data_IF_238473785629
#
_entry.id   IF_238473785629
#
_cell.length_a   1.000
_cell.length_b   1.000
_cell.length_c   1.000
_cell.angle_alpha   90.00
_cell.angle_beta   90.00
_cell.angle_gamma   90.00
#
_symmetry.space_group_name_H-M   'P 1'
#
loop_
_entity.id
_entity.type
_entity.pdbx_description
1 polymer ?
#
# COMPACT_ATOMS: atom_id res chain seq x y z
N UNK A 1 50.78 64.66 -9.13
CA UNK A 1 49.55 64.66 -9.07
C UNK A 1 48.79 63.85 -10.02
N UNK A 2 47.95 63.90 -9.80
CA UNK A 2 46.78 62.47 -10.41
C UNK A 2 47.19 61.23 -10.34
N UNK A 3 46.83 60.14 -9.43
CA UNK A 3 45.53 59.71 -9.20
C UNK A 3 45.05 58.62 -9.95
N UNK A 4 45.46 57.09 -9.60
CA UNK A 4 44.93 56.70 -9.01
C UNK A 4 44.13 55.54 -10.27
N UNK A 5 44.27 54.16 -9.71
CA UNK A 5 43.68 52.91 -9.95
C UNK A 5 42.57 52.41 -10.94
N UNK A 6 42.43 51.21 -11.36
CA UNK A 6 42.95 50.04 -11.06
C UNK A 6 42.23 48.96 -11.74
N UNK A 7 43.10 48.00 -11.88
CA UNK A 7 42.73 46.37 -12.36
C UNK A 7 41.32 46.31 -12.02
N UNK A 8 40.57 45.53 -13.06
CA UNK A 8 40.31 43.65 -12.56
C UNK A 8 39.50 43.18 -13.68
N UNK A 9 40.38 42.46 -14.36
CA UNK A 9 39.37 41.87 -15.46
C UNK A 9 38.32 40.70 -14.76
N UNK A 10 36.99 41.07 -14.58
CA UNK A 10 36.05 40.26 -14.51
C UNK A 10 35.49 38.75 -14.81
N UNK A 11 35.60 38.19 -13.94
CA UNK A 11 35.25 36.86 -14.23
C UNK A 11 33.85 36.08 -14.51
N UNK A 12 33.32 35.53 -15.83
CA UNK A 12 32.05 35.15 -16.29
C UNK A 12 32.09 34.02 -14.96
N UNK A 13 31.52 33.28 -14.34
CA UNK A 13 30.87 32.21 -13.40
C UNK A 13 29.71 32.08 -14.23
N UNK A 14 29.14 30.58 -14.15
CA UNK A 14 28.37 30.31 -14.41
C UNK A 14 26.42 30.48 -13.80
N UNK A 15 26.03 30.27 -14.64
CA UNK A 15 24.26 30.23 -13.97
C UNK A 15 23.73 29.16 -14.49
N UNK A 16 23.72 28.13 -13.66
CA UNK A 16 23.21 27.00 -13.88
C UNK A 16 21.57 26.96 -14.00
N UNK A 17 20.87 26.61 -14.24
CA UNK A 17 19.56 26.34 -14.25
C UNK A 17 19.24 25.62 -12.45
N UNK A 18 18.73 26.65 -11.63
CA UNK A 18 18.58 26.28 -10.67
C UNK A 18 16.93 24.89 -10.78
N UNK A 19 17.55 23.68 -10.82
CA UNK A 19 16.95 22.61 -10.40
C UNK A 19 16.00 22.70 -8.81
N UNK A 20 14.31 23.28 -9.48
CA UNK A 20 13.87 23.34 -8.28
C UNK A 20 13.57 22.45 -7.31
N UNK A 21 13.99 21.93 -6.52
CA UNK A 21 14.32 21.13 -5.19
C UNK A 21 12.85 21.07 -4.59
N UNK A 22 11.80 20.34 -5.06
CA UNK A 22 10.24 19.75 -4.50
C UNK A 22 10.90 19.28 -3.23
N UNK A 23 10.92 19.64 -2.18
CA UNK A 23 11.11 19.30 -0.84
C UNK A 23 10.22 18.94 -0.36
N UNK A 24 10.21 17.52 -0.63
CA UNK A 24 8.28 16.69 -0.21
C UNK A 24 8.85 16.66 1.34
N UNK A 25 7.81 17.95 2.18
CA UNK A 25 7.49 17.34 3.59
C UNK A 25 6.44 16.50 3.53
N UNK A 26 7.06 16.07 4.43
CA UNK A 26 5.82 14.77 5.45
C UNK A 26 4.94 15.81 6.06
N UNK A 27 3.71 16.03 5.16
CA UNK A 27 2.32 16.77 5.64
C UNK A 27 1.70 15.85 5.90
N UNK A 28 1.94 14.92 7.21
CA UNK A 28 0.45 14.51 7.95
C UNK A 28 -0.80 15.37 8.64
N UNK A 29 -0.22 16.54 8.19
CA UNK A 29 -1.01 17.42 8.54
C UNK A 29 -0.55 18.49 7.44
N UNK A 30 -1.71 19.15 6.54
CA UNK A 30 -1.35 20.62 5.94
C UNK A 30 -2.44 21.44 6.92
N UNK A 31 -1.91 22.23 7.03
CA UNK A 31 -3.06 23.63 7.54
C UNK A 31 -4.16 23.97 6.77
N UNK A 32 -5.17 24.11 6.97
CA UNK A 32 -6.71 23.88 6.21
C UNK A 32 -6.22 24.86 5.30
N UNK A 33 -6.46 24.44 4.16
CA UNK A 33 -7.51 24.99 2.93
C UNK A 33 -8.62 23.74 2.62
N UNK A 34 -9.86 24.45 2.52
CA UNK A 34 -11.00 23.44 2.88
C UNK A 34 -11.55 22.93 1.60
N UNK A 35 -11.39 21.38 1.38
CA UNK A 35 -12.38 20.46 0.79
C UNK A 35 -12.23 19.33 1.55
N UNK A 36 -12.14 18.55 2.60
CA UNK A 36 -12.11 17.07 2.51
C UNK A 36 -13.40 16.00 2.33
N UNK A 37 -12.86 15.69 1.40
CA UNK A 37 -13.68 14.43 1.29
C UNK A 37 -14.01 13.48 2.82
N UNK A 38 -15.03 13.13 2.60
CA UNK A 38 -15.70 11.72 3.82
C UNK A 38 -16.18 11.15 3.16
N UNK A 39 -15.18 10.20 4.04
CA UNK A 39 -15.89 8.26 4.09
C UNK A 39 -17.40 8.23 4.37
N UNK A 40 -17.78 7.46 4.57
CA UNK A 40 -19.16 7.06 5.15
C UNK A 40 -19.05 7.10 6.27
N UNK A 41 -17.77 6.94 7.13
CA UNK A 41 -17.62 6.85 8.68
C UNK A 41 -16.60 7.92 9.18
N UNK A 42 -16.96 9.22 8.69
CA UNK A 42 -16.01 10.42 9.27
C UNK A 42 -16.84 10.94 10.25
N UNK A 43 -18.33 10.58 10.48
CA UNK A 43 -19.07 10.89 11.67
C UNK A 43 -19.10 10.14 12.92
N UNK A 44 -19.07 8.70 12.39
CA UNK A 44 -18.75 7.15 13.01
C UNK A 44 -17.00 7.84 14.02
N UNK A 45 -16.13 8.74 13.33
CA UNK A 45 -14.51 8.65 13.33
C UNK A 45 -14.52 9.99 15.14
N UNK A 46 -15.59 10.83 14.55
CA UNK A 46 -16.08 11.90 15.50
C UNK A 46 -16.46 11.67 16.65
N UNK A 47 -17.25 10.43 16.46
CA UNK A 47 -18.09 10.13 17.74
C UNK A 47 -17.29 9.48 18.81
N UNK A 48 -16.31 8.39 17.85
CA UNK A 48 -15.36 7.35 18.51
C UNK A 48 -13.78 8.34 19.02
N UNK A 49 -13.85 9.61 19.10
CA UNK A 49 -13.02 10.52 19.19
C UNK A 49 -11.63 10.48 18.18
N UNK A 50 -12.23 9.80 17.22
CA UNK A 50 -10.82 9.47 16.71
C UNK A 50 -10.12 11.53 15.76
N UNK A 51 -8.89 11.36 16.06
CA UNK A 51 -7.94 12.80 15.17
C UNK A 51 -7.82 12.53 14.12
N UNK A 52 -8.73 13.44 13.47
CA UNK A 52 -8.89 13.85 12.18
C UNK A 52 -7.48 14.27 11.56
N UNK A 53 -7.72 14.10 10.66
CA UNK A 53 -6.18 14.71 9.81
C UNK A 53 -6.44 14.69 8.14
N UNK A 54 -6.09 15.28 7.45
CA UNK A 54 -5.82 15.07 6.04
C UNK A 54 -5.08 14.21 5.81
N UNK A 55 -5.49 13.36 4.59
CA UNK A 55 -4.83 11.85 4.27
C UNK A 55 -4.84 11.83 2.44
N UNK A 56 -4.60 12.36 1.84
CA UNK A 56 -4.65 12.28 0.36
C UNK A 56 -6.31 13.56 -0.02
N UNK A 57 -6.25 13.85 0.57
CA UNK A 57 -7.50 15.03 0.42
C UNK A 57 -8.61 14.46 0.94
N UNK A 58 -8.65 13.29 1.90
CA UNK A 58 -9.88 13.08 2.57
C UNK A 58 -9.67 13.31 4.15
N UNK A 59 -11.01 13.39 5.19
CA UNK A 59 -10.55 13.70 6.75
C UNK A 59 -10.76 12.12 7.11
N UNK A 60 -9.32 11.22 7.46
CA UNK A 60 -9.19 10.15 7.99
C UNK A 60 -8.67 10.21 9.62
N UNK A 61 -9.21 9.28 10.54
CA UNK A 61 -8.49 9.41 11.94
C UNK A 61 -6.78 9.00 11.54
N UNK A 62 -6.35 9.92 12.41
CA UNK A 62 -4.87 9.71 12.66
C UNK A 62 -4.54 8.32 13.30
N UNK A 63 -5.31 8.72 14.57
CA UNK A 63 -5.52 7.75 15.61
C UNK A 63 -6.42 7.88 16.78
N UNK A 64 -7.13 7.07 17.64
CA UNK A 64 -7.93 6.99 18.62
C UNK A 64 -6.78 7.21 19.82
N UNK A 65 -7.57 7.49 20.90
CA UNK A 65 -6.60 7.60 22.31
C UNK A 65 -6.03 6.68 22.71
N UNK A 66 -6.31 5.34 22.26
CA UNK A 66 -6.38 3.88 22.52
C UNK A 66 -6.18 3.36 24.30
N UNK A 67 -5.99 2.30 24.44
CA UNK A 67 -5.61 2.31 26.02
C UNK A 67 -4.61 1.76 26.18
N UNK A 68 -4.03 2.77 27.15
CA UNK A 68 -2.90 3.24 27.78
C UNK A 68 -2.87 1.36 28.77
N UNK A 69 -1.12 1.09 28.66
CA UNK A 69 -1.16 0.29 29.73
C UNK A 69 0.34 0.48 30.76
N UNK A 70 0.32 -0.28 31.71
CA UNK A 70 1.79 0.18 32.34
C UNK A 70 2.77 0.33 31.53
N UNK A 71 2.65 0.14 30.53
CA UNK A 71 4.07 0.13 29.26
C UNK A 71 4.33 1.01 28.21
N UNK A 72 2.74 1.26 27.68
CA UNK A 72 2.22 1.49 26.64
C UNK A 72 1.28 3.13 26.82
N UNK A 73 1.61 3.86 26.89
CA UNK A 73 1.24 5.54 26.79
C UNK A 73 -0.11 5.43 26.01
N UNK A 74 -0.53 4.43 25.54
CA UNK A 74 -2.15 5.01 24.58
C UNK A 74 -1.26 5.11 22.71
N UNK A 75 -2.67 5.53 22.58
CA UNK A 75 -2.67 6.08 21.08
C UNK A 75 -2.40 4.86 20.07
N UNK A 76 -1.05 5.66 18.75
CA UNK A 76 -1.02 4.92 17.78
C UNK A 76 -0.23 3.84 18.23
N UNK A 77 1.08 3.42 19.10
CA UNK A 77 1.50 2.53 19.88
C UNK A 77 0.80 1.01 20.32
N UNK A 78 -0.29 1.80 21.30
CA UNK A 78 -1.15 0.74 21.88
C UNK A 78 -2.11 0.76 20.95
N UNK A 79 -2.71 0.62 19.51
CA UNK A 79 -3.37 0.35 18.69
C UNK A 79 -2.36 -0.68 17.81
N UNK A 80 -1.50 -0.48 17.37
CA UNK A 80 -0.06 -1.45 16.77
C UNK A 80 0.02 -2.60 17.71
N UNK A 81 -0.16 -2.60 18.98
CA UNK A 81 -0.47 -3.97 19.40
C UNK A 81 -1.81 -4.63 19.87
N UNK A 82 -2.63 -3.72 19.23
CA UNK A 82 -4.22 -4.07 19.45
C UNK A 82 -4.28 -5.26 18.76
N UNK A 83 -3.96 -4.03 17.29
CA UNK A 83 -4.07 -5.42 15.81
C UNK A 83 -3.24 -6.66 15.91
N UNK A 84 -1.59 -6.58 16.53
CA UNK A 84 -0.92 -7.80 16.22
C UNK A 84 -1.29 -8.86 17.33
N UNK A 85 -2.26 -8.46 18.15
CA UNK A 85 -2.49 -9.54 19.63
C UNK A 85 -3.74 -10.29 19.63
N UNK A 86 -4.58 -9.17 18.80
CA UNK A 86 -6.39 -9.30 18.96
C UNK A 86 -6.82 -8.89 17.53
N UNK A 87 -7.86 -7.70 17.10
CA UNK A 87 -7.92 -7.07 15.95
C UNK A 87 -8.04 -5.82 16.05
N UNK A 88 -7.79 -5.19 15.11
CA UNK A 88 -8.36 -3.71 14.50
C UNK A 88 -9.11 -3.31 13.36
N UNK A 89 -9.64 -2.37 13.45
CA UNK A 89 -10.95 -1.96 12.84
C UNK A 89 -10.38 -0.87 12.08
N UNK A 90 -10.05 -0.41 10.43
CA UNK A 90 -9.95 0.43 9.94
C UNK A 90 -10.83 0.98 8.79
N UNK A 91 -10.82 2.21 8.71
CA UNK A 91 -11.90 3.09 7.80
C UNK A 91 -10.33 2.85 6.37
N UNK A 92 -10.84 1.98 5.22
CA UNK A 92 -10.32 1.89 3.68
C UNK A 92 -11.03 2.76 3.04
N UNK A 93 -12.57 3.11 3.18
CA UNK A 93 -12.96 3.57 2.26
C UNK A 93 -12.71 4.75 1.41
N UNK A 94 -11.69 5.43 1.61
CA UNK A 94 -11.15 6.67 0.88
C UNK A 94 -10.40 5.98 -0.26
N UNK A 95 -9.97 4.33 -0.66
CA UNK A 95 -9.83 3.75 -1.65
C UNK A 95 -10.52 3.47 -2.93
N UNK A 96 -10.51 3.48 -3.83
CA UNK A 96 -11.05 3.24 -5.06
C UNK A 96 -11.70 2.03 -5.21
N UNK A 97 -13.12 1.79 -5.45
CA UNK A 97 -13.64 0.60 -5.92
C UNK A 97 -13.99 0.37 -7.59
N UNK A 98 -13.70 -0.18 -8.34
CA UNK A 98 -13.80 -0.58 -9.46
C UNK A 98 -14.01 -2.10 -9.92
N UNK A 99 -15.02 -2.34 -11.18
CA UNK A 99 -15.40 -3.16 -11.92
C UNK A 99 -15.10 -3.25 -13.19
N UNK A 100 -15.06 -4.08 -13.63
CA UNK A 100 -14.72 -4.50 -15.10
C UNK A 100 -15.47 -5.75 -15.57
N UNK A 101 -16.32 -5.69 -16.59
CA UNK A 101 -17.26 -6.64 -16.94
C UNK A 101 -17.21 -6.40 -18.93
N UNK A 102 -17.64 -7.69 -19.46
CA UNK A 102 -17.69 -7.73 -20.61
C UNK A 102 -16.58 -8.47 -21.25
N UNK A 103 -17.04 -9.12 -22.69
CA UNK A 103 -16.17 -10.25 -23.41
C UNK A 103 -14.75 -10.09 -23.21
N UNK A 104 -14.52 -8.40 -23.40
CA UNK A 104 -13.07 -8.21 -23.09
C UNK A 104 -12.26 -8.25 -21.70
N UNK A 105 -12.57 -8.03 -20.83
CA UNK A 105 -12.33 -7.39 -19.31
C UNK A 105 -11.13 -8.67 -18.88
N UNK A 106 -10.72 -9.59 -19.29
CA UNK A 106 -9.77 -10.73 -19.06
C UNK A 106 -8.40 -9.91 -20.01
N UNK A 107 -8.79 -9.86 -21.32
CA UNK A 107 -7.95 -9.61 -21.99
C UNK A 107 -7.37 -8.27 -22.14
N UNK A 108 -7.97 -7.02 -21.62
CA UNK A 108 -7.55 -5.60 -21.65
C UNK A 108 -6.78 -5.57 -19.71
N UNK A 109 -7.74 -5.98 -18.75
CA UNK A 109 -6.98 -5.95 -17.86
C UNK A 109 -5.84 -6.66 -17.58
N UNK A 110 -5.39 -8.04 -18.71
CA UNK A 110 -4.20 -8.88 -19.14
C UNK A 110 -3.24 -7.42 -19.54
N UNK A 111 -3.44 -7.16 -20.06
CA UNK A 111 -2.90 -5.52 -21.04
C UNK A 111 -2.39 -4.86 -20.32
N UNK A 112 -2.71 -4.31 -19.32
CA UNK A 112 -2.97 -2.83 -18.38
C UNK A 112 -1.82 -3.85 -17.38
N UNK A 113 -2.08 -5.01 -16.91
CA UNK A 113 -1.54 -5.56 -15.68
C UNK A 113 -0.42 -6.55 -15.83
N UNK A 114 0.84 -6.58 -15.56
CA UNK A 114 1.40 -7.74 -15.36
C UNK A 114 1.12 -9.33 -14.58
N UNK A 115 0.14 -8.92 -13.86
CA UNK A 115 -0.44 -10.14 -13.04
C UNK A 115 -1.11 -11.30 -13.89
N UNK A 116 -1.01 -12.47 -13.72
CA UNK A 116 -2.11 -13.62 -14.23
C UNK A 116 -3.24 -13.97 -13.90
N UNK A 117 -3.90 -13.02 -14.70
CA UNK A 117 -5.48 -12.94 -14.10
C UNK A 117 -5.91 -14.16 -14.74
N UNK A 118 -5.64 -14.88 -15.83
CA UNK A 118 -6.12 -16.18 -16.74
C UNK A 118 -6.02 -16.94 -15.37
N UNK A 119 -5.19 -17.27 -14.94
CA UNK A 119 -4.52 -18.30 -13.61
C UNK A 119 -5.30 -18.31 -12.42
N UNK A 120 -6.16 -17.31 -12.24
CA UNK A 120 -7.12 -17.10 -11.80
C UNK A 120 -8.24 -17.84 -11.88
N UNK A 121 -8.92 -19.32 -10.68
CA UNK A 121 -10.07 -19.81 -10.51
C UNK A 121 -11.07 -18.55 -11.61
N UNK A 122 -12.32 -19.13 -12.32
CA UNK A 122 -13.09 -18.96 -12.39
C UNK A 122 -14.22 -19.34 -11.01
N UNK A 123 -14.61 -18.66 -10.21
CA UNK A 123 -15.83 -19.45 -9.41
C UNK A 123 -16.63 -19.77 -9.56
N UNK A 124 -16.78 -20.68 -9.17
CA UNK A 124 -18.21 -21.92 -9.35
C UNK A 124 -19.56 -21.45 -8.80
N UNK A 125 -20.57 -21.40 -9.10
CA UNK A 125 -21.68 -21.55 -8.96
C UNK A 125 -22.35 -21.78 -7.53
N UNK A 126 -21.28 -23.35 -7.06
CA UNK A 126 -21.79 -23.91 -5.48
C UNK A 126 -21.11 -23.37 -4.09
N UNK A 127 -19.62 -22.65 -4.64
CA UNK A 127 -19.20 -21.81 -3.60
C UNK A 127 -18.97 -20.61 -3.71
N UNK A 128 -19.21 -19.72 -4.65
CA UNK A 128 -18.76 -18.71 -5.06
C UNK A 128 -17.38 -18.00 -4.72
N UNK A 129 -16.28 -19.17 -4.39
CA UNK A 129 -14.88 -18.28 -3.58
C UNK A 129 -14.02 -18.07 -5.03
N UNK A 130 -13.90 -16.42 -5.10
CA UNK A 130 -13.05 -15.76 -5.67
C UNK A 130 -11.42 -15.66 -5.49
N UNK A 131 -10.89 -15.70 -6.04
CA UNK A 131 -9.72 -15.22 -5.79
C UNK A 131 -9.07 -13.78 -5.93
N UNK A 132 -7.91 -13.48 -5.60
CA UNK A 132 -7.43 -12.15 -5.52
C UNK A 132 -5.62 -12.38 -6.01
N UNK A 133 -5.30 -11.49 -6.13
CA UNK A 133 -3.90 -11.44 -6.48
C UNK A 133 -3.41 -9.80 -6.28
N UNK A 134 -2.41 -8.95 -6.03
CA UNK A 134 -1.93 -7.47 -5.89
C UNK A 134 -1.54 -7.97 -7.14
N UNK A 135 -1.34 -6.61 -7.60
CA UNK A 135 -0.39 -5.91 -9.12
C UNK A 135 -0.39 -4.75 -9.11
N UNK A 136 0.34 -4.36 -9.87
CA UNK A 136 0.55 -2.99 -10.51
C UNK A 136 0.47 -2.31 -11.54
N UNK A 137 0.14 -0.64 -11.77
CA UNK A 137 -0.19 -0.29 -12.98
C UNK A 137 1.31 0.55 -13.58
N UNK A 138 1.51 -0.05 -14.66
CA UNK A 138 3.08 0.77 -14.92
C UNK A 138 2.37 1.40 -16.00
N UNK A 139 3.36 2.69 -16.24
CA UNK A 139 3.54 3.52 -17.19
C UNK A 139 4.52 2.71 -18.43
N UNK A 140 4.38 2.97 -19.51
CA UNK A 140 5.14 2.32 -20.91
C UNK A 140 6.30 2.06 -20.66
N UNK A 141 7.13 3.27 -20.09
CA UNK A 141 8.67 2.97 -19.44
C UNK A 141 8.98 1.88 -17.97
N UNK A 142 7.68 0.98 -17.63
CA UNK A 142 7.81 0.28 -16.65
C UNK A 142 8.11 0.58 -15.62
N UNK A 143 7.75 1.97 -15.05
CA UNK A 143 7.77 2.87 -13.72
C UNK A 143 6.06 2.37 -13.29
N UNK A 144 6.43 2.14 -11.96
CA UNK A 144 4.95 2.20 -11.31
C UNK A 144 4.01 3.10 -11.14
N UNK A 145 2.86 3.34 -11.63
CA UNK A 145 2.11 4.42 -11.77
C UNK A 145 0.94 4.32 -10.17
N UNK A 146 0.80 2.65 -9.99
CA UNK A 146 -0.13 2.44 -8.79
C UNK A 146 0.51 1.17 -8.15
N UNK A 147 -0.15 0.62 -7.08
CA UNK A 147 -0.50 -0.86 -6.58
C UNK A 147 -1.77 -1.19 -6.44
N UNK A 148 -2.14 -2.61 -6.65
CA UNK A 148 -3.34 -2.37 -6.87
C UNK A 148 -3.61 -3.90 -6.98
N UNK A 149 -5.07 -4.36 -5.74
CA UNK A 149 -5.36 -5.78 -5.63
C UNK A 149 -6.74 -6.05 -6.91
N UNK A 150 -6.26 -7.01 -7.53
CA UNK A 150 -7.22 -7.35 -8.59
C UNK A 150 -7.95 -8.57 -8.21
N UNK A 151 -9.57 -9.10 -8.07
CA UNK A 151 -10.03 -9.90 -7.50
C UNK A 151 -10.95 -10.40 -9.17
N UNK A 152 -11.14 -11.84 -9.39
CA UNK A 152 -11.60 -12.77 -10.86
C UNK A 152 -13.02 -12.95 -9.91
N UNK A 153 -14.10 -11.82 -10.33
CA UNK A 153 -15.54 -12.15 -9.65
C UNK A 153 -16.38 -13.09 -10.48
N UNK A 154 -15.87 -13.11 -11.88
CA UNK A 154 -16.19 -13.93 -12.70
C UNK A 154 -15.52 -14.66 -14.43
N UNK A 155 -16.30 -15.21 -14.91
CA UNK A 155 -15.96 -15.75 -16.38
C UNK A 155 -14.65 -14.02 -17.02
N UNK A 156 -15.69 -13.31 -16.65
CA UNK A 156 -15.18 -11.96 -17.52
C UNK A 156 -15.90 -11.12 -16.65
N UNK A 157 -15.77 -11.00 -15.88
CA UNK A 157 -15.86 -9.70 -13.86
C UNK A 157 -14.55 -10.02 -13.35
N UNK A 158 -13.97 -8.88 -12.70
CA UNK A 158 -13.07 -8.18 -12.54
C UNK A 158 -13.82 -7.28 -11.21
N UNK A 159 -13.03 -7.31 -10.08
CA UNK A 159 -12.81 -6.04 -9.14
C UNK A 159 -12.15 -5.22 -8.73
N UNK A 160 -11.63 -4.22 -8.65
CA UNK A 160 -10.16 -3.71 -8.34
C UNK A 160 -10.10 -2.46 -7.24
N UNK A 161 -9.74 -2.38 -6.25
CA UNK A 161 -9.01 -1.20 -5.76
C UNK A 161 -7.62 -1.05 -5.61
N UNK A 162 -7.81 0.09 -5.71
CA UNK A 162 -6.45 1.50 -5.71
C UNK A 162 -6.38 2.11 -4.98
N UNK A 163 -5.40 2.68 -4.65
CA UNK A 163 -5.16 3.54 -3.85
C UNK A 163 -5.21 5.31 -4.12
N UNK A 164 -5.99 5.56 -2.80
CA UNK A 164 -6.96 7.08 -2.69
C UNK A 164 -6.08 8.12 -3.53
N UNK A 165 -4.56 8.24 -2.97
CA UNK A 165 -3.81 9.18 -3.43
C UNK A 165 -3.68 9.22 -4.53
N UNK A 166 -3.84 7.86 -5.48
CA UNK A 166 -3.79 7.94 -7.12
C UNK A 166 -4.62 7.78 -7.77
N UNK A 167 -5.93 7.82 -7.59
CA UNK A 167 -7.48 8.05 -7.39
C UNK A 167 -7.16 8.42 -8.91
N UNK A 168 -7.41 9.93 -9.31
CA UNK A 168 -7.16 10.62 -10.39
C UNK A 168 -6.37 10.34 -11.79
N UNK A 169 -4.88 9.79 -11.22
CA UNK A 169 -3.93 9.26 -11.90
C UNK A 169 -4.46 7.71 -12.40
N UNK A 170 -4.55 6.92 -11.58
CA UNK A 170 -5.24 5.80 -12.04
C UNK A 170 -6.65 6.06 -12.86
N UNK A 171 -6.86 6.46 -12.45
CA UNK A 171 -8.99 6.80 -13.44
C UNK A 171 -8.61 7.27 -15.04
N UNK A 172 -7.55 8.08 -14.64
CA UNK A 172 -7.13 8.38 -16.26
C UNK A 172 -6.71 7.78 -16.89
N UNK A 173 -5.68 7.27 -15.87
CA UNK A 173 -4.89 5.89 -16.71
C UNK A 173 -5.38 4.76 -17.14
N UNK A 174 -6.53 3.96 -16.51
CA UNK A 174 -7.24 3.11 -17.03
C UNK A 174 -8.62 3.77 -18.06
N UNK A 175 -8.89 4.98 -17.88
CA UNK A 175 -10.11 4.93 -18.43
C UNK A 175 -9.56 5.23 -20.18
N UNK A 176 -8.46 6.24 -20.59
CA UNK A 176 -7.60 6.42 -21.56
C UNK A 176 -7.22 4.62 -22.57
N UNK A 177 -6.69 3.94 -21.48
CA UNK A 177 -5.89 2.77 -21.94
C UNK A 177 -7.91 2.16 -22.22
N UNK A 178 -8.92 2.16 -21.73
CA UNK A 178 -10.00 1.37 -21.65
C UNK A 178 -10.50 1.88 -23.11
N UNK A 179 -10.83 3.20 -23.45
CA UNK A 179 -11.18 4.06 -24.83
C UNK A 179 -10.28 3.27 -25.76
N UNK A 180 -9.38 3.40 -26.03
CA UNK A 180 -8.71 2.91 -26.86
C UNK A 180 -8.75 1.70 -27.11
N UNK A 181 -8.76 0.80 -25.95
CA UNK A 181 -9.21 -0.99 -26.08
C UNK A 181 -10.53 -1.03 -27.08
N UNK A 182 -11.46 -0.68 -26.24
CA UNK A 182 -12.71 -0.02 -27.02
C UNK A 182 -12.71 0.26 -28.34
N UNK A 183 -12.16 0.94 -28.66
CA UNK A 183 -12.20 1.58 -30.00
C UNK A 183 -11.90 0.64 -31.15
N UNK A 184 -10.77 -0.47 -31.08
CA UNK A 184 -9.92 -1.32 -31.54
C UNK A 184 -10.28 -2.48 -31.19
N UNK A 185 -11.14 -3.22 -30.23
CA UNK A 185 -11.68 -4.38 -30.18
C UNK A 185 -12.73 -4.53 -30.46
N UNK A 186 -13.39 -5.82 -30.91
CA UNK A 186 -14.66 -6.07 -31.00
C UNK A 186 -15.16 -6.21 -29.36
N UNK A 187 -14.74 -6.99 -28.69
CA UNK A 187 -14.74 -7.51 -26.78
C UNK A 187 -14.67 -6.24 -26.87
N UNK A 188 -15.87 -5.67 -25.72
CA UNK A 188 -16.13 -3.98 -25.40
C UNK A 188 -15.86 -4.83 -23.98
N UNK A 189 -15.65 -3.98 -23.14
CA UNK A 189 -15.22 -3.65 -21.53
C UNK A 189 -15.96 -2.77 -21.08
N UNK A 190 -16.70 -2.90 -20.09
CA UNK A 190 -17.36 -1.99 -19.52
C UNK A 190 -16.43 -1.70 -18.08
N UNK A 191 -16.25 -0.38 -17.35
CA UNK A 191 -15.62 -0.09 -15.97
C UNK A 191 -16.96 0.79 -15.08
N UNK A 192 -16.94 0.34 -14.17
CA UNK A 192 -17.89 0.80 -13.26
C UNK A 192 -17.16 1.24 -11.81
N UNK A 193 -16.91 2.40 -11.58
CA UNK A 193 -16.42 3.29 -10.24
C UNK A 193 -17.71 2.92 -9.18
N UNK A 194 -17.83 2.48 -7.99
CA UNK A 194 -18.53 1.86 -6.86
C UNK A 194 -18.20 3.34 -5.85
N UNK A 195 -18.77 3.86 -6.23
CA UNK A 195 -18.77 5.51 -5.30
C UNK A 195 -20.02 4.89 -4.65
N UNK A 196 -20.90 4.34 -3.99
CA UNK A 196 -21.64 4.39 -3.15
C UNK A 196 -21.50 2.86 -2.62
N UNK A 197 -20.12 3.09 -2.60
CA UNK A 197 -19.69 1.97 -1.42
C UNK A 197 -19.05 1.83 -0.38
N UNK A 198 -19.05 1.57 0.71
CA UNK A 198 -17.60 1.66 1.63
C UNK A 198 -16.58 0.05 1.88
N UNK A 199 -15.72 0.89 2.09
CA UNK A 199 -14.36 -0.27 2.56
C UNK A 199 -13.67 -0.21 3.84
N UNK A 200 -14.09 -1.32 4.25
CA UNK A 200 -13.27 -1.93 6.04
C UNK A 200 -12.55 -2.72 6.01
N UNK A 201 -11.58 -2.68 6.76
CA UNK A 201 -10.57 -3.52 7.05
C UNK A 201 -10.64 -4.04 8.24
N UNK A 202 -10.78 -5.31 8.76
CA UNK A 202 -10.49 -5.91 10.23
C UNK A 202 -9.19 -6.95 10.05
N UNK A 203 -8.20 -6.72 10.56
CA UNK A 203 -6.84 -7.19 10.68
C UNK A 203 -6.24 -7.48 12.05
N UNK A 204 -5.63 -8.39 11.91
CA UNK A 204 -5.39 -9.17 13.33
C UNK A 204 -5.53 -10.72 13.65
N UNK A 205 -4.82 -11.31 14.42
CA UNK A 205 -5.15 -13.00 14.28
C UNK A 205 -6.52 -12.95 14.89
N UNK A 206 -7.29 -11.66 15.84
CA UNK A 206 -8.54 -12.62 16.24
C UNK A 206 -9.98 -11.74 15.15
N UNK A 207 -9.11 -11.38 13.91
CA UNK A 207 -10.32 -10.46 12.85
C UNK A 207 -11.29 -12.00 12.58
N UNK A 208 -10.97 -13.05 12.42
CA UNK A 208 -11.32 -14.16 11.95
C UNK A 208 -12.94 -14.65 13.46
N UNK A 209 -12.33 -14.51 14.53
CA UNK A 209 -12.97 -15.50 15.25
C UNK A 209 -14.72 -14.13 15.21
N UNK A 210 -14.00 -12.33 15.69
CA UNK A 210 -14.93 -11.33 15.43
C UNK A 210 -15.79 -11.33 14.64
N UNK A 211 -15.67 -11.51 12.96
CA UNK A 211 -16.25 -11.65 11.49
C UNK A 211 -17.16 -12.61 11.52
N UNK A 212 -16.69 -13.74 11.90
CA UNK A 212 -17.41 -15.70 12.20
C UNK A 212 -18.74 -15.40 12.84
N UNK A 213 -18.81 -14.31 13.95
CA UNK A 213 -20.03 -14.50 14.44
C UNK A 213 -21.16 -13.77 14.08
N UNK A 214 -20.97 -12.74 12.74
CA UNK A 214 -21.77 -12.14 11.87
C UNK A 214 -21.74 -12.55 10.86
N UNK A 215 -21.65 -13.34 10.65
CA UNK A 215 -21.85 -14.46 9.19
C UNK A 215 -22.80 -15.56 9.67
N UNK A 216 -23.68 -15.80 8.39
CA UNK A 216 -24.90 -17.03 8.96
C UNK A 216 -24.11 -18.33 10.09
N UNK A 217 -24.92 -19.51 10.35
CA UNK A 217 -24.28 -19.67 11.63
C UNK A 217 -23.64 -21.29 10.50
N UNK A 218 -24.31 -21.65 9.74
CA UNK A 218 -23.45 -22.46 8.27
C UNK A 218 -23.21 -22.12 7.56
N UNK A 219 -22.21 -20.96 7.58
CA UNK A 219 -21.44 -20.26 7.15
C UNK A 219 -19.88 -20.43 7.59
N UNK A 220 -18.76 -21.19 7.44
CA UNK A 220 -17.08 -21.18 8.09
C UNK A 220 -16.76 -20.37 6.91
N UNK A 221 -16.30 -19.64 7.51
CA UNK A 221 -15.09 -18.86 7.03
C UNK A 221 -13.68 -19.36 6.82
N UNK A 222 -13.39 -20.38 7.80
CA UNK A 222 -12.15 -20.75 7.84
C UNK A 222 -12.16 -21.89 6.71
N UNK A 223 -13.45 -22.45 6.44
CA UNK A 223 -13.64 -23.50 5.53
C UNK A 223 -13.87 -22.97 3.66
N UNK A 224 -14.28 -22.06 3.93
CA UNK A 224 -14.60 -21.30 2.48
C UNK A 224 -13.45 -20.20 2.51
N UNK A 225 -12.75 -19.35 3.47
CA UNK A 225 -11.48 -17.73 2.68
C UNK A 225 -9.86 -18.43 2.94
N UNK A 226 -9.48 -18.81 2.30
CA UNK A 226 -8.09 -18.73 2.86
C UNK A 226 -7.15 -17.43 2.25
N UNK A 227 -5.89 -16.72 2.51
CA UNK A 227 -5.42 -15.94 2.60
C UNK A 227 -5.80 -15.70 0.78
N UNK A 228 -6.15 -14.57 0.31
CA UNK A 228 -5.91 -13.80 -0.99
C UNK A 228 -7.28 -14.52 -1.68
N UNK A 229 -8.39 -15.13 -1.36
CA UNK A 229 -9.43 -15.42 -1.43
C UNK A 229 -10.82 -14.56 -0.89
N UNK A 230 -11.65 -14.27 -1.50
CA UNK A 230 -12.99 -13.82 -1.26
C UNK A 230 -14.49 -14.38 -1.66
N UNK A 231 -15.34 -13.97 -1.11
CA UNK A 231 -17.29 -13.91 -1.30
C UNK A 231 -18.18 -13.24 -0.94
N UNK A 232 -19.19 -13.53 -1.34
CA UNK A 232 -20.46 -12.49 -1.43
C UNK A 232 -20.49 -12.94 -0.05
N UNK A 233 -20.53 -12.39 1.28
CA UNK A 233 -21.19 -13.47 2.30
C UNK A 233 -22.25 -12.31 2.95
N UNK A 234 -23.32 -13.20 2.85
CA UNK A 234 -24.54 -12.03 3.81
C UNK A 234 -24.37 -12.05 5.66
N UNK A 235 -24.79 -11.01 5.86
CA UNK A 235 -24.37 -10.43 6.85
C UNK A 235 -26.26 -10.27 7.62
N UNK A 236 -26.68 -10.99 8.00
CA UNK A 236 -28.28 -11.33 8.67
C UNK A 236 -28.66 -10.19 9.12
N UNK A 237 -28.06 -9.47 9.88
CA UNK A 237 -28.28 -8.95 11.33
C UNK A 237 -27.97 -6.79 10.77
N UNK A 238 -27.66 -7.03 9.51
CA UNK A 238 -27.08 -5.89 8.72
C UNK A 238 -28.38 -5.55 7.44
N UNK A 239 -28.46 -6.22 6.44
CA UNK A 239 -29.38 -6.07 5.40
C UNK A 239 -29.62 -7.12 4.75
N UNK A 240 -30.46 -7.45 3.39
CA UNK A 240 -30.42 -8.72 3.09
C UNK A 240 -29.09 -8.85 1.66
N UNK A 241 -28.37 -8.05 1.26
CA UNK A 241 -27.23 -7.43 0.77
C UNK A 241 -25.83 -7.98 0.74
N UNK A 242 -25.09 -9.06 0.19
CA UNK A 242 -24.59 -9.85 0.90
C UNK A 242 -23.01 -8.21 0.44
N UNK A 243 -21.74 -8.95 1.68
CA UNK A 243 -21.02 -7.81 1.45
C UNK A 243 -19.72 -8.75 0.53
N UNK A 244 -18.97 -7.81 -0.12
CA UNK A 244 -17.29 -8.62 -0.53
C UNK A 244 -16.53 -8.36 0.37
N UNK A 245 -16.27 -10.08 0.84
CA UNK A 245 -15.29 -10.48 2.03
C UNK A 245 -14.22 -10.73 1.61
N UNK A 246 -13.03 -10.30 1.51
CA UNK A 246 -11.85 -10.75 0.80
C UNK A 246 -10.94 -10.85 1.80
N UNK A 247 -10.41 -12.28 2.52
CA UNK A 247 -9.45 -12.30 3.55
C UNK A 247 -7.97 -11.74 2.99
N UNK A 248 -7.62 -10.47 3.11
CA UNK A 248 -7.02 -10.27 2.86
C UNK A 248 -6.12 -8.79 3.81
N UNK A 249 -5.24 -8.37 3.67
CA UNK A 249 -4.94 -6.94 4.24
C UNK A 249 -3.32 -6.65 3.87
N UNK A 250 -3.47 -5.08 4.36
CA UNK A 250 -2.23 -4.53 4.57
C UNK A 250 -1.03 -4.40 6.11
N UNK A 251 -1.54 -5.72 6.50
CA UNK A 251 -0.85 -5.11 7.93
C UNK A 251 0.20 -6.39 8.42
N UNK A 252 -0.06 -7.65 7.53
CA UNK A 252 1.15 -9.22 7.49
C UNK A 252 0.32 -9.89 8.46
N UNK A 253 -0.64 -9.29 9.61
CA UNK A 253 -1.85 -10.20 10.14
C UNK A 253 -2.62 -10.63 8.90
N UNK A 254 -3.31 -12.06 9.39
CA UNK A 254 -4.63 -12.42 9.35
C UNK A 254 -5.83 -11.18 9.15
N UNK A 255 -6.66 -11.52 8.84
CA UNK A 255 -7.59 -10.68 8.63
C UNK A 255 -8.49 -10.32 7.08
N UNK A 256 -9.76 -9.02 7.02
CA UNK A 256 -10.01 -9.28 5.98
C UNK A 256 -10.32 -7.72 5.56
N UNK A 257 -10.64 -7.26 4.35
CA UNK A 257 -10.70 -6.35 3.62
C UNK A 257 -12.34 -6.34 3.32
N UNK A 258 -13.46 -5.21 3.59
CA UNK A 258 -14.78 -5.93 3.78
C UNK A 258 -15.87 -4.34 2.85
N UNK A 259 -15.82 -4.86 1.43
CA UNK A 259 -16.71 -4.35 1.05
C UNK A 259 -18.31 -3.95 1.16
N UNK A 260 -18.39 -3.01 1.55
CA UNK A 260 -20.08 -2.66 1.73
C UNK A 260 -20.61 -1.98 0.57
N UNK A 261 -21.88 -2.64 0.21
CA UNK A 261 -22.21 -2.31 -1.37
C UNK A 261 -23.06 -0.77 -1.23
N UNK A 262 -23.65 -0.22 -0.46
CA UNK A 262 -24.44 0.88 0.49
C UNK A 262 -23.56 1.59 1.47
N UNK A 263 -23.15 3.20 1.34
CA UNK A 263 -22.73 4.46 1.94
C UNK A 263 -23.68 3.95 3.29
N UNK A 264 -25.10 3.86 3.48
CA UNK A 264 -26.02 3.73 4.09
C UNK A 264 -25.64 2.78 5.12
N UNK A 265 -25.30 1.74 4.96
CA UNK A 265 -24.95 0.20 5.84
C UNK A 265 -23.92 0.25 6.35
N UNK A 266 -22.82 1.58 6.24
CA UNK A 266 -21.48 1.56 6.98
C UNK A 266 -20.76 1.91 8.13
N UNK A 267 -22.01 2.08 8.65
CA UNK A 267 -21.78 3.44 10.80
C UNK A 267 -22.17 1.80 10.80
N UNK A 268 -23.70 1.18 10.98
CA UNK A 268 -24.07 0.00 11.39
C UNK A 268 -23.41 -1.21 11.04
N UNK A 269 -22.60 -1.43 10.25
CA UNK A 269 -21.20 -2.69 9.84
C UNK A 269 -20.17 -2.41 10.60
N UNK A 270 -19.48 -1.03 10.67
CA UNK A 270 -18.89 -0.52 11.26
C UNK A 270 -19.03 -0.92 13.42
N UNK A 271 -20.30 -0.20 13.97
CA UNK A 271 -20.45 -0.48 15.51
C UNK A 271 -20.56 -1.74 15.66
N UNK A 272 -21.25 -3.30 14.92
CA UNK A 272 -21.42 -4.21 14.85
C UNK A 272 -20.35 -5.20 15.18
N UNK A 273 -19.13 -4.69 14.46
CA UNK A 273 -17.87 -5.03 15.01
C UNK A 273 -17.33 -4.73 15.87
N UNK A 274 -17.12 -3.18 16.05
CA UNK A 274 -16.90 -2.83 17.47
C UNK A 274 -17.53 -3.46 18.35
N UNK A 275 -18.68 -3.78 18.62
CA UNK A 275 -19.29 -4.14 19.54
C UNK A 275 -18.33 -5.88 19.91
N UNK A 276 -17.43 -6.78 18.92
CA UNK A 276 -17.37 -7.75 18.92
C UNK A 276 -16.06 -7.22 20.36
N UNK A 277 -15.57 -8.32 21.21
CA UNK A 277 -15.09 -7.91 22.16
C UNK A 277 -13.23 -7.42 22.08
N UNK A 278 -12.87 -8.76 21.03
CA UNK A 278 -12.05 -8.27 20.39
C UNK A 278 -11.20 -7.45 19.48
N UNK A 279 -12.27 -6.07 18.80
CA UNK A 279 -11.87 -5.62 18.12
C UNK A 279 -11.80 -4.04 19.06
N UNK A 280 -10.94 -3.13 18.34
CA UNK A 280 -10.78 -1.60 18.60
C UNK A 280 -10.58 -0.88 17.18
N UNK A 281 -10.87 0.45 17.67
CA UNK A 281 -10.68 1.07 16.30
C UNK A 281 -9.19 1.57 16.14
N UNK A 282 -8.70 1.82 14.75
CA UNK A 282 -6.79 1.66 14.61
C UNK A 282 -6.89 2.82 13.39
N UNK A 283 -6.18 3.56 13.52
CA UNK A 283 -5.79 4.90 12.55
C UNK A 283 -4.64 4.96 11.67
N UNK A 284 -4.42 6.03 11.48
CA UNK A 284 -3.20 5.62 9.89
C UNK A 284 -2.00 5.73 10.40
N UNK A 285 -1.82 6.12 11.67
CA UNK A 285 -0.72 6.19 11.78
C UNK A 285 -0.38 5.08 12.30
N UNK A 286 -0.92 3.38 13.37
CA UNK A 286 -0.94 2.39 13.92
C UNK A 286 -0.38 1.30 11.90
N UNK A 287 -1.52 1.77 10.89
CA UNK A 287 -1.56 1.44 9.59
C UNK A 287 0.19 1.14 9.41
N UNK A 288 0.43 2.64 8.73
CA UNK A 288 1.99 2.77 8.57
C UNK A 288 2.74 2.03 9.15
N UNK A 289 3.04 1.88 10.87
CA UNK A 289 3.95 0.68 11.53
C UNK A 289 3.42 -0.64 11.02
N UNK A 290 2.51 -1.04 11.22
CA UNK A 290 2.56 -2.25 10.69
C UNK A 290 2.60 -3.11 9.33
N UNK A 291 2.35 -2.24 8.36
CA UNK A 291 3.07 -2.60 6.94
C UNK A 291 4.05 -2.61 6.66
N UNK A 292 4.66 -1.16 7.27
CA UNK A 292 6.49 -1.52 7.08
C UNK A 292 7.24 -2.97 8.05
N UNK A 293 6.63 -3.16 9.14
CA UNK A 293 6.83 -4.19 9.68
C UNK A 293 7.10 -5.44 8.84
N UNK A 294 5.70 -5.49 8.29
CA UNK A 294 5.01 -6.23 6.95
C UNK A 294 5.62 -6.39 5.82
N UNK A 295 6.85 -5.47 5.38
CA UNK A 295 7.49 -5.33 4.77
C UNK A 295 7.20 -4.58 3.11
N UNK A 296 5.69 -4.33 3.43
CA UNK A 296 4.99 -3.84 2.61
C UNK A 296 5.05 -2.51 2.17
N UNK A 297 4.74 -2.30 1.05
CA UNK A 297 5.57 -0.88 0.13
C UNK A 297 4.21 -0.18 0.09
N UNK A 298 4.70 1.67 0.41
CA UNK A 298 3.54 2.61 0.45
C UNK A 298 3.78 3.13 -0.91
N UNK A 299 2.41 3.47 -1.86
CA UNK A 299 2.85 4.09 -2.70
C UNK A 299 3.08 6.32 -2.37
N UNK A 300 4.08 6.23 -2.98
CA UNK A 300 4.20 7.82 -3.24
C UNK A 300 5.99 7.74 -2.07
N UNK A 301 6.49 7.02 -1.28
CA UNK A 301 7.65 6.67 -0.75
C UNK A 301 8.47 5.69 -1.01
N UNK A 302 8.11 4.29 -1.49
CA UNK A 302 8.17 3.28 -1.55
C UNK A 302 8.29 2.67 -3.29
N UNK A 303 7.38 3.34 -3.27
CA UNK A 303 6.56 2.86 -5.16
C UNK A 303 6.36 4.57 -5.62
N UNK A 304 7.00 4.84 -6.61
CA UNK A 304 6.38 6.44 -7.87
C UNK A 304 7.15 5.87 -9.47
N UNK A 305 7.07 6.59 -10.13
CA UNK A 305 7.14 6.41 -11.56
C UNK A 305 8.18 6.32 -12.01
N UNK A 306 9.17 6.10 -10.98
CA UNK A 306 10.79 6.28 -11.05
C UNK A 306 10.76 4.72 -10.87
N UNK A 307 10.68 3.90 -10.11
CA UNK A 307 10.85 3.12 -9.42
C UNK A 307 10.02 1.88 -10.54
N UNK A 308 11.14 0.60 -10.77
CA UNK A 308 10.49 -0.51 -11.46
C UNK A 308 10.34 -1.58 -11.02
N UNK A 309 9.63 -2.19 -10.99
CA UNK A 309 9.06 -3.46 -10.72
C UNK A 309 10.25 -4.77 -10.08
N UNK A 310 11.28 -4.90 -10.71
CA UNK A 310 12.71 -5.75 -10.22
C UNK A 310 13.47 -4.72 -9.32
N UNK A 311 13.45 -3.50 -8.86
CA UNK A 311 14.39 -2.41 -8.24
C UNK A 311 13.10 -2.47 -6.69
N UNK A 312 11.94 -2.44 -6.68
CA UNK A 312 10.95 -2.63 -5.51
C UNK A 312 10.85 -3.78 -4.80
N UNK A 313 12.04 -5.11 -5.50
CA UNK A 313 11.52 -6.30 -5.35
C UNK A 313 9.95 -6.93 -5.15
N UNK A 314 9.32 -5.94 -6.09
CA UNK A 314 8.08 -6.84 -6.61
C UNK A 314 7.97 -7.96 -7.58
N UNK A 315 9.13 -8.81 -8.16
CA UNK A 315 8.93 -9.35 -9.00
C UNK A 315 7.91 -10.37 -9.33
N UNK A 316 7.73 -10.83 -8.22
CA UNK A 316 6.48 -11.73 -7.98
C UNK A 316 5.14 -11.58 -8.23
N UNK A 317 4.77 -10.17 -8.49
CA UNK A 317 3.65 -9.74 -9.08
C UNK A 317 3.70 -10.05 -10.68
N UNK A 318 4.59 -10.05 -11.19
CA UNK A 318 4.25 -10.82 -12.44
C UNK A 318 4.29 -12.09 -12.68
N UNK A 319 2.93 -12.18 -13.79
CA UNK A 319 2.73 -13.79 -14.11
C UNK A 319 3.75 -14.63 -14.87
N UNK A 320 4.41 -15.83 -14.26
CA UNK A 320 5.15 -16.33 -15.11
C UNK A 320 4.78 -16.72 -16.43
N UNK A 321 3.53 -16.61 -17.21
CA UNK A 321 2.90 -16.52 -18.03
C UNK A 321 2.73 -15.03 -18.80
N UNK A 322 3.23 -14.40 -18.04
CA UNK A 322 3.18 -13.02 -18.46
C UNK A 322 4.91 -12.58 -18.98
N UNK A 323 5.50 -13.09 -18.74
CA UNK A 323 6.91 -12.75 -18.87
C UNK A 323 7.69 -12.93 -20.06
N UNK A 324 6.82 -12.53 -21.48
CA UNK A 324 7.31 -12.37 -22.39
C UNK A 324 6.95 -10.58 -23.00
N UNK A 325 7.96 -10.28 -24.08
CA UNK A 325 8.19 -8.98 -24.46
C UNK A 325 6.65 -8.46 -24.82
N UNK A 326 6.23 -6.79 -24.37
CA UNK A 326 4.83 -6.78 -25.69
C UNK A 326 3.82 -7.50 -24.82
N UNK A 327 3.81 -8.33 -23.94
CA UNK A 327 2.68 -8.83 -23.05
C UNK A 327 1.93 -7.61 -21.99
N UNK A 328 2.55 -7.04 -21.40
CA UNK A 328 1.41 -5.72 -20.85
C UNK A 328 2.54 -4.22 -20.87
N UNK A 329 1.56 -3.20 -20.46
CA UNK A 329 2.11 -1.97 -20.89
C UNK A 329 3.69 -2.35 -19.75
N UNK A 330 4.73 -1.81 -20.22
CA UNK A 330 6.15 -1.69 -19.46
C UNK A 330 6.45 -2.64 -19.10
N UNK A 331 6.32 -3.64 -20.23
CA UNK A 331 6.83 -5.03 -19.76
C UNK A 331 8.55 -5.18 -20.55
N UNK A 332 8.86 -4.02 -21.42
CA UNK A 332 10.38 -4.12 -21.30
C UNK A 332 11.60 -4.19 -20.50
N UNK A 333 10.95 -2.81 -19.94
CA UNK A 333 11.91 -2.50 -18.41
C UNK A 333 12.21 -3.69 -17.15
N UNK A 334 10.40 -3.99 -17.26
CA UNK A 334 10.38 -5.00 -16.51
C UNK A 334 11.17 -6.39 -16.23
N UNK A 335 11.03 -6.99 -17.39
CA UNK A 335 11.85 -8.10 -17.71
C UNK A 335 12.94 -8.50 -18.11
N UNK A 336 13.70 -7.04 -18.03
CA UNK A 336 15.28 -6.82 -18.10
C UNK A 336 15.24 -6.72 -16.61
N UNK A 337 14.45 -6.12 -15.64
CA UNK A 337 15.01 -5.92 -14.26
C UNK A 337 15.24 -6.71 -13.49
N UNK A 338 13.97 -8.14 -14.15
CA UNK A 338 13.72 -9.61 -13.56
C UNK A 338 15.21 -10.47 -13.85
N UNK A 339 15.82 -10.37 -14.68
CA UNK A 339 16.93 -10.81 -15.17
C UNK A 339 18.06 -10.53 -13.94
N UNK A 340 18.62 -11.72 -13.84
CA UNK A 340 20.02 -11.83 -12.74
C UNK A 340 20.73 -10.04 -12.72
N UNK A 341 20.80 -9.37 -11.94
CA UNK A 341 22.15 -7.83 -12.20
C UNK A 341 21.15 -7.21 -12.88
N UNK A 342 19.88 -7.30 -13.04
CA UNK A 342 19.22 -6.49 -14.34
C UNK A 342 18.72 -4.80 -13.63
N UNK A 343 18.91 -4.70 -12.60
CA UNK A 343 18.53 -3.48 -11.54
C UNK A 343 19.96 -2.76 -11.39
N UNK A 344 19.96 -1.31 -10.92
CA UNK A 344 20.90 -0.34 -10.61
C UNK A 344 20.67 0.09 -9.16
N UNK A 345 19.48 -0.22 -9.05
CA UNK A 345 19.16 0.02 -7.59
C UNK A 345 18.20 -1.21 -6.88
N UNK A 346 18.00 -1.36 -5.65
CA UNK A 346 17.02 -2.23 -5.00
C UNK A 346 16.50 -1.85 -3.55
N UNK A 347 15.17 -2.34 -3.72
CA UNK A 347 14.60 -1.95 -2.20
C UNK A 347 15.46 -2.80 -1.58
N UNK A 348 15.42 -2.61 -0.07
CA UNK A 348 15.95 -3.06 0.86
C UNK A 348 15.38 -3.06 2.33
N UNK A 349 15.37 -3.65 3.44
CA UNK A 349 14.87 -3.51 4.24
C UNK A 349 16.36 -3.03 5.45
N UNK A 350 16.53 -1.58 6.25
CA UNK A 350 17.31 -1.71 7.11
C UNK A 350 16.89 -2.27 8.80
N UNK A 351 17.45 -2.13 9.81
CA UNK A 351 17.85 -2.19 10.93
C UNK A 351 18.58 -1.04 11.52
N UNK A 352 18.50 -0.61 11.96
CA UNK A 352 19.04 1.32 12.68
C UNK A 352 19.14 1.02 13.50
N UNK A 353 20.59 1.30 14.59
CA UNK A 353 20.96 1.58 15.75
C UNK A 353 20.19 2.42 16.40
N UNK A 354 19.97 2.02 17.75
CA UNK A 354 19.21 3.01 19.06
C UNK A 354 19.20 4.30 18.65
N UNK A 355 17.93 5.04 19.28
CA UNK A 355 17.97 6.63 18.52
C UNK A 355 16.93 7.14 17.69
N UNK A 356 17.36 8.34 17.46
CA UNK A 356 16.52 8.80 16.60
C UNK A 356 16.32 8.07 15.22
N UNK A 357 15.01 7.72 14.93
CA UNK A 357 14.76 6.47 13.65
C UNK A 357 15.39 7.52 12.53
N UNK A 358 15.78 6.77 11.31
CA UNK A 358 15.74 7.13 10.16
C UNK A 358 14.24 7.40 9.40
N UNK A 359 14.51 8.41 8.88
CA UNK A 359 13.26 9.10 7.91
C UNK A 359 13.57 9.09 6.53
N UNK A 360 12.08 9.09 5.68
CA UNK A 360 12.49 9.23 4.67
C UNK A 360 13.20 10.37 4.31
N UNK A 361 14.02 10.10 2.93
CA UNK A 361 15.43 11.16 2.52
C UNK A 361 16.53 10.71 3.41
N UNK A 362 16.74 10.51 4.32
CA UNK A 362 17.54 9.98 5.06
C UNK A 362 18.73 9.45 4.65
N UNK A 363 19.98 9.78 3.92
CA UNK A 363 20.44 9.03 3.18
C UNK A 363 21.69 7.95 3.61
N UNK A 364 21.98 6.96 3.18
CA UNK A 364 22.60 5.82 2.66
C UNK A 364 24.16 5.55 2.58
N UNK A 365 24.90 5.58 3.27
CA UNK A 365 26.54 5.39 3.31
C UNK A 365 27.36 4.28 3.45
N UNK A 366 28.46 4.01 2.50
CA UNK A 366 29.16 2.94 2.91
C UNK A 366 29.66 3.15 4.26
N UNK A 367 30.21 1.70 4.80
CA UNK A 367 30.48 1.78 6.05
C UNK A 367 31.77 3.00 6.82
N UNK A 368 32.37 3.16 5.47
CA UNK A 368 33.83 3.98 6.18
C UNK A 368 33.24 5.51 5.81
N UNK A 369 31.58 5.64 5.40
CA UNK A 369 30.95 6.93 5.15
C UNK A 369 31.52 7.89 3.95
N UNK A 370 32.16 7.09 3.28
CA UNK A 370 32.82 7.80 2.24
C UNK A 370 31.69 8.23 0.62
N UNK A 371 31.33 7.40 0.42
CA UNK A 371 30.15 7.21 -0.48
C UNK A 371 28.51 7.30 0.20
N UNK A 372 27.68 8.18 -0.67
CA UNK A 372 26.56 8.17 -0.60
C UNK A 372 26.08 6.81 -1.71
N UNK A 373 24.99 5.84 -1.39
CA UNK A 373 24.86 4.52 -1.85
C UNK A 373 23.63 4.56 -2.22
N UNK A 374 22.71 5.28 -1.24
CA UNK A 374 21.33 4.87 -1.19
C UNK A 374 20.68 6.31 -0.77
N UNK A 375 19.35 5.51 -0.16
CA UNK A 375 18.11 6.56 0.17
C UNK A 375 16.97 5.66 0.89
N UNK A 376 16.57 6.02 2.60
CA UNK A 376 15.74 5.93 2.82
C UNK A 376 14.43 6.49 2.74
N UNK A 377 13.65 5.68 2.12
CA UNK A 377 12.17 5.87 1.54
C UNK A 377 11.06 5.47 2.71
N UNK A 378 10.79 4.87 3.48
CA UNK A 378 10.27 4.59 4.94
C UNK A 378 10.79 4.42 5.99
N UNK A 379 10.44 4.60 7.34
CA UNK A 379 11.61 4.76 8.42
C UNK A 379 10.67 4.74 9.71
N UNK A 380 10.45 4.28 10.45
CA UNK A 380 9.91 4.66 12.14
C UNK A 380 10.23 3.51 13.24
N UNK A 381 10.01 3.83 14.48
CA UNK A 381 9.89 2.82 15.70
C UNK A 381 9.16 1.54 15.51
N UNK A 382 9.21 0.54 15.46
CA UNK A 382 8.86 -0.83 14.97
C UNK A 382 8.50 -1.35 16.90
N UNK A 383 6.90 -1.31 16.98
CA UNK A 383 6.69 -1.58 18.18
C UNK A 383 6.53 -3.05 18.39
N UNK A 384 6.39 -3.87 17.85
CA UNK A 384 6.96 -5.26 17.81
C UNK A 384 7.81 -5.82 17.92
N UNK A 385 8.99 -5.20 16.51
CA UNK A 385 10.43 -5.53 16.62
C UNK A 385 11.00 -4.91 17.88
N UNK A 386 10.65 -4.01 18.53
CA UNK A 386 11.94 -3.36 19.15
C UNK A 386 12.67 -2.53 18.63
N UNK A 387 13.00 -2.33 17.87
CA UNK A 387 14.18 -1.58 17.04
C UNK A 387 13.48 -0.60 15.89
N UNK A 388 14.65 0.61 15.51
CA UNK A 388 14.46 1.04 14.35
C UNK A 388 14.41 0.38 13.30
N UNK A 389 13.42 0.18 11.73
CA UNK A 389 13.26 0.18 10.77
C UNK A 389 13.07 0.54 9.55
N UNK A 390 13.78 0.60 8.62
CA UNK A 390 13.51 1.38 7.17
C UNK A 390 13.75 0.48 6.13
N UNK A 391 12.73 1.01 5.34
CA UNK A 391 12.80 0.66 3.73
C UNK A 391 13.76 1.54 2.99
N UNK A 392 14.80 1.32 2.04
CA UNK A 392 15.42 1.97 1.26
C UNK A 392 15.71 1.52 0.23
N UNK A 393 15.89 2.03 -0.72
CA UNK A 393 16.90 1.68 -1.81
C UNK A 393 18.72 2.26 -1.62
N UNK A 394 19.26 0.54 -1.76
CA UNK A 394 20.54 0.92 -2.14
C UNK A 394 21.15 0.21 -3.70
N UNK A 395 21.91 0.91 -4.08
CA UNK A 395 22.76 0.62 -5.58
C UNK A 395 23.33 -0.34 -5.72
N UNK A 396 23.04 -1.10 -6.51
CA UNK A 396 23.44 -2.84 -6.85
C UNK A 396 24.87 -2.59 -7.07
N UNK A 397 25.60 -1.54 -7.57
CA UNK A 397 27.25 -1.50 -7.85
C UNK A 397 27.80 -1.25 -6.63
N UNK A 398 27.44 -1.21 -5.77
CA UNK A 398 27.93 -0.63 -4.45
C UNK A 398 28.07 -2.18 -3.16
N UNK A 399 27.21 -3.16 -3.58
CA UNK A 399 27.50 -4.42 -3.26
C UNK A 399 26.73 -4.50 -2.17
N UNK A 400 26.62 -3.73 -1.60
CA UNK A 400 25.48 -3.78 -0.15
C UNK A 400 24.56 -3.79 0.17
N UNK A 401 23.67 -4.36 -0.99
CA UNK A 401 22.06 -4.29 -1.09
C UNK A 401 21.73 -5.82 -0.96
N UNK A 402 22.57 -6.92 0.17
CA UNK A 402 22.13 -7.90 0.41
C UNK A 402 22.10 -8.21 1.58
N UNK A 403 21.61 -8.82 2.68
CA UNK A 403 21.74 -9.26 3.74
C UNK A 403 22.54 -9.34 4.70
N UNK A 404 23.11 -8.44 5.83
CA UNK A 404 23.93 -8.43 6.91
C UNK A 404 25.13 -7.49 6.27
N UNK A 405 24.92 -7.17 5.21
CA UNK A 405 25.77 -5.76 4.90
C UNK A 405 25.13 -4.74 5.60
N UNK A 406 26.62 -3.64 6.23
CA UNK A 406 26.30 -2.85 7.19
C UNK A 406 26.79 -1.77 6.57
N UNK A 407 25.93 -1.01 6.60
CA UNK A 407 25.98 0.81 5.91
C UNK A 407 25.92 1.57 6.90
N UNK A 408 25.86 2.58 7.02
CA UNK A 408 25.62 4.01 7.86
C UNK A 408 24.53 4.65 7.09
N UNK A 409 23.56 5.24 8.10
CA UNK A 409 22.33 6.06 7.51
C UNK A 409 22.57 7.49 8.45
N UNK A 410 22.69 8.65 7.91
CA UNK A 410 22.27 9.95 7.70
C UNK A 410 20.98 10.24 8.73
N UNK A 411 21.34 10.57 9.91
CA UNK A 411 20.27 10.54 10.99
C UNK A 411 20.45 11.99 11.89
N UNK A 412 19.55 13.37 11.31
CA UNK A 412 20.13 14.63 12.29
C UNK A 412 21.05 14.95 12.25
N UNK A 413 22.07 15.01 10.58
CA UNK A 413 23.42 15.06 10.72
C UNK A 413 24.76 14.22 11.73
N UNK A 414 24.14 12.96 11.83
CA UNK A 414 24.99 12.32 12.75
C UNK A 414 24.41 10.61 11.88
N UNK A 415 25.79 10.56 11.14
CA UNK A 415 25.77 8.60 10.63
C UNK A 415 25.77 7.76 12.17
N UNK A 416 24.53 6.75 11.70
CA UNK A 416 23.98 5.68 12.29
C UNK A 416 24.14 4.80 11.95
N UNK A 417 25.16 3.06 12.71
CA UNK A 417 24.97 1.91 11.97
C UNK A 417 23.86 1.66 11.60
N UNK A 418 23.33 1.16 10.54
CA UNK A 418 22.58 0.07 10.05
C UNK A 418 23.19 -1.49 9.25
N UNK A 419 22.27 -2.44 9.36
CA UNK A 419 22.34 -3.58 8.76
C UNK A 419 21.43 -3.83 7.58
N UNK A 420 21.45 -4.37 6.71
CA UNK A 420 20.74 -4.79 5.97
C UNK A 420 20.09 -5.82 6.13
N UNK A 421 18.72 -6.13 6.31
CA UNK A 421 17.59 -6.97 7.03
C UNK A 421 17.11 -7.89 5.71
N UNK A 422 16.35 -8.86 5.67
CA UNK A 422 15.68 -9.60 4.99
C UNK A 422 14.29 -9.00 5.69
N UNK A 423 13.22 -8.63 4.78
CA UNK A 423 11.98 -8.73 5.02
C UNK A 423 10.93 -9.26 4.75
N UNK A 424 9.48 -9.80 5.41
CA UNK A 424 9.32 -8.99 6.35
C UNK A 424 10.09 -8.87 7.57
N UNK A 425 10.19 -8.55 8.53
CA UNK A 425 10.63 -8.15 10.06
C UNK A 425 9.67 -8.96 11.01
N UNK A 426 8.29 -9.10 10.50
CA UNK A 426 7.62 -10.04 11.48
C UNK A 426 7.05 -11.30 10.69
N UNK A 427 6.91 -12.45 11.44
CA UNK A 427 6.71 -13.74 10.67
C UNK A 427 4.95 -13.39 9.87
N UNK A 428 4.71 -12.93 8.94
CA UNK A 428 3.23 -12.60 8.44
C UNK A 428 2.30 -13.60 9.31
N UNK A 429 0.88 -13.38 9.45
CA UNK A 429 -0.08 -13.90 9.99
C UNK A 429 -1.20 -14.87 9.11
N UNK A 430 -0.70 -14.96 8.11
CA UNK A 430 -1.79 -14.93 6.60
C UNK A 430 -2.46 -17.25 6.60
N UNK A 431 -3.77 -16.63 7.06
CA UNK A 431 -4.00 -17.98 6.86
C UNK A 431 -4.14 -19.16 5.48
N UNK A 432 -3.11 -20.23 5.18
CA UNK A 432 -3.30 -20.53 4.46
C UNK A 432 -4.07 -22.04 4.01
N UNK A 433 -5.08 -22.33 4.76
CA UNK A 433 -6.10 -23.56 5.26
C UNK A 433 -5.17 -24.49 6.52
#
# INVERSE_FOLDING_TARGET
MASLISVTFARLKAISAASTNVFAYRSLSTTSSSLHSRTPLYDFHVRHQGRIVEFAGWGMPLHYAGQATETIAGGPVAEHHQVRKSAGLFDVGHMVQSTYTGSGALAFLSHLLPASLASLPIPKADNGVMRSTLSVLLNPEGGIIDDCMVTRWGENSFYLVTNAGRADRDMTWIESNLKTWNENHADKVEMNILRDAGLIALQGPKAFEALQRLVPKDYSLQSALQFASSAFIPIPSLSNEALHVTRAGYTGEDGFEIAVPKTSQVDSFAEMLLEQPEVKLAGLACRDSLRLEAGLCLYGHDLDESVGVGEAGLGWVVGRDRREPGSFIGSERTLAELKKGGTKRKRVGLVVEKGPPAREGAKIFTPDGNTEIGVVTSGLPAPTVGQNISMGFIQTESGLNTKGAQVLVQVRNRMRKAEVTSMPWITPGYYRG
#
